data_IF_832656306363
#
_entry.id   IF_832656306363
#
_cell.length_a   1.000
_cell.length_b   1.000
_cell.length_c   1.000
_cell.angle_alpha   90.00
_cell.angle_beta   90.00
_cell.angle_gamma   90.00
#
_symmetry.space_group_name_H-M   'P 1'
#
loop_
_entity.id
_entity.type
_entity.pdbx_description
1 polymer ?
#
# COMPACT_ATOMS: atom_id res chain seq x y z
N UNK A 1 -33.22 -5.06 1.96
CA UNK A 1 -32.93 -4.82 0.91
C UNK A 1 -30.75 -3.57 0.57
N UNK A 2 -31.93 -2.52 1.10
CA UNK A 2 -30.51 -1.45 1.00
C UNK A 2 -29.20 -1.57 2.05
N UNK A 3 -29.39 -2.47 3.33
CA UNK A 3 -28.40 -2.88 3.68
C UNK A 3 -27.05 -3.45 3.17
N UNK A 4 -27.52 -4.25 2.52
CA UNK A 4 -26.67 -5.47 1.50
C UNK A 4 -25.78 -4.84 0.51
N UNK A 5 -26.59 -4.29 -0.36
CA UNK A 5 -25.52 -3.29 -1.17
C UNK A 5 -24.94 -2.09 -0.45
N UNK A 6 -25.29 -1.96 0.80
CA UNK A 6 -24.36 -0.71 1.46
C UNK A 6 -23.16 -1.16 1.56
N UNK A 7 -22.85 -2.63 1.61
CA UNK A 7 -21.39 -3.43 1.79
C UNK A 7 -21.18 -3.91 0.39
N UNK A 8 -21.87 -4.48 0.13
CA UNK A 8 -21.03 -5.29 -1.43
C UNK A 8 -20.60 -4.05 -2.59
N UNK A 9 -20.74 -2.62 -2.31
CA UNK A 9 -20.21 -1.63 -3.39
C UNK A 9 -18.72 -1.79 -2.80
N UNK A 10 -18.53 -1.35 -1.52
CA UNK A 10 -17.14 -1.52 -1.22
C UNK A 10 -15.89 -2.47 -1.32
N UNK A 11 -16.78 -3.36 -1.21
CA UNK A 11 -16.21 -4.91 -1.38
C UNK A 11 -16.02 -5.56 -3.25
N UNK A 12 -16.56 -4.76 -3.78
CA UNK A 12 -16.85 -4.73 -5.15
C UNK A 12 -15.59 -4.31 -6.06
N UNK A 13 -15.83 -2.70 -5.37
CA UNK A 13 -14.89 -1.64 -5.61
C UNK A 13 -13.40 -2.38 -5.66
N UNK A 14 -12.57 -3.04 -4.30
CA UNK A 14 -11.79 -3.98 -3.60
C UNK A 14 -11.32 -4.80 -5.19
N UNK A 15 -12.44 -5.75 -4.83
CA UNK A 15 -12.51 -7.08 -6.13
C UNK A 15 -12.20 -6.30 -7.44
N UNK A 16 -12.36 -5.36 -7.87
CA UNK A 16 -12.26 -4.93 -9.02
C UNK A 16 -11.07 -4.26 -8.99
N UNK A 17 -10.43 -3.78 -7.91
CA UNK A 17 -8.55 -3.09 -7.94
C UNK A 17 -8.22 -4.27 -8.02
N UNK A 18 -7.87 -5.46 -7.24
CA UNK A 18 -7.54 -6.43 -7.42
C UNK A 18 -7.52 -7.46 -9.06
N UNK A 19 -8.52 -7.09 -9.67
CA UNK A 19 -8.64 -7.70 -10.87
C UNK A 19 -7.58 -6.66 -11.94
N UNK A 20 -7.88 -5.46 -12.06
CA UNK A 20 -7.06 -4.19 -12.55
C UNK A 20 -5.78 -4.29 -12.25
N UNK A 21 -5.27 -4.67 -11.12
CA UNK A 21 -3.64 -5.11 -10.86
C UNK A 21 -3.21 -6.38 -11.43
N UNK A 22 -4.46 -7.05 -11.60
CA UNK A 22 -3.61 -8.44 -12.79
C UNK A 22 -3.86 -8.00 -14.12
N UNK A 23 -4.42 -6.80 -14.35
CA UNK A 23 -3.88 -6.96 -15.90
C UNK A 23 -2.87 -5.77 -16.45
N UNK A 24 -2.88 -4.60 -14.89
CA UNK A 24 -1.85 -3.76 -15.00
C UNK A 24 -0.64 -4.40 -15.41
N UNK A 25 0.07 -5.52 -14.39
CA UNK A 25 1.03 -6.30 -14.14
C UNK A 25 1.46 -7.28 -15.75
N UNK A 26 -0.34 -7.67 -15.90
CA UNK A 26 0.43 -8.38 -17.40
C UNK A 26 0.61 -7.53 -18.39
N UNK A 27 -0.04 -6.56 -18.24
CA UNK A 27 0.09 -5.26 -19.37
C UNK A 27 2.15 -4.96 -19.22
N UNK A 28 2.07 -4.35 -18.31
CA UNK A 28 3.86 -3.69 -17.62
C UNK A 28 4.51 -5.30 -18.23
N UNK A 29 4.17 -6.46 -17.82
CA UNK A 29 5.20 -7.46 -18.63
C UNK A 29 5.38 -7.49 -20.39
N UNK A 30 4.54 -7.64 -20.19
CA UNK A 30 3.92 -7.15 -21.79
C UNK A 30 4.75 -6.12 -22.74
N UNK A 31 4.94 -4.66 -21.35
CA UNK A 31 5.48 -3.77 -22.15
C UNK A 31 7.06 -3.66 -22.41
N UNK A 32 7.04 -4.55 -20.93
CA UNK A 32 8.89 -4.45 -21.12
C UNK A 32 9.58 -5.48 -21.39
N UNK A 33 8.79 -6.47 -21.81
CA UNK A 33 9.23 -7.62 -22.85
C UNK A 33 9.08 -7.20 -24.45
N UNK A 34 8.12 -6.78 -24.79
CA UNK A 34 7.74 -6.19 -26.05
C UNK A 34 8.74 -4.77 -26.37
N UNK A 35 10.30 -3.97 -26.49
CA UNK A 35 10.90 -3.30 -26.48
C UNK A 35 10.33 -2.46 -27.64
N UNK A 36 9.41 -1.37 -27.34
CA UNK A 36 9.31 -0.02 -28.49
C UNK A 36 7.44 -0.41 -28.91
N UNK A 37 6.73 -0.89 -27.69
CA UNK A 37 5.13 -0.65 -28.33
C UNK A 37 4.72 0.59 -26.96
N UNK A 38 4.58 2.00 -27.68
CA UNK A 38 4.21 3.12 -27.41
C UNK A 38 2.75 2.68 -27.16
N UNK A 39 1.67 2.19 -27.98
CA UNK A 39 0.69 2.08 -27.58
C UNK A 39 0.46 1.73 -26.05
N UNK A 40 1.30 0.60 -25.89
CA UNK A 40 0.84 0.27 -24.14
C UNK A 40 1.25 1.16 -23.14
N UNK A 41 2.29 2.17 -22.96
CA UNK A 41 2.34 2.98 -22.22
C UNK A 41 0.88 3.56 -22.01
N UNK A 42 0.39 3.84 -22.99
CA UNK A 42 -1.26 4.96 -22.80
C UNK A 42 -1.64 3.84 -22.59
N UNK A 43 -1.97 2.49 -22.57
CA UNK A 43 -3.15 1.72 -21.99
C UNK A 43 -2.74 1.32 -20.57
N UNK A 44 -1.36 1.51 -19.92
CA UNK A 44 -0.28 1.22 -18.61
C UNK A 44 -1.37 2.78 -17.89
N UNK A 45 -0.86 3.74 -18.21
CA UNK A 45 -1.77 5.30 -17.79
C UNK A 45 -2.84 4.96 -17.38
N UNK A 46 -3.40 4.85 -18.54
CA UNK A 46 -5.41 4.76 -18.22
C UNK A 46 -5.76 2.92 -17.12
N UNK A 47 -5.10 2.10 -17.43
CA UNK A 47 -5.41 1.33 -16.16
C UNK A 47 -5.36 1.89 -14.83
N UNK A 48 -3.83 2.72 -14.85
CA UNK A 48 -2.94 2.85 -13.53
C UNK A 48 -3.82 4.29 -12.78
N UNK A 49 -4.51 4.97 -13.90
CA UNK A 49 -5.35 6.31 -13.08
C UNK A 49 -6.61 5.75 -13.00
N UNK A 50 -7.07 4.26 -13.29
CA UNK A 50 -8.27 3.88 -12.96
C UNK A 50 -8.16 3.44 -11.48
N UNK A 51 -7.41 2.58 -11.27
CA UNK A 51 -7.24 1.77 -10.04
C UNK A 51 -6.93 2.97 -8.67
N UNK A 52 -6.14 4.14 -9.37
CA UNK A 52 -6.31 5.12 -8.23
C UNK A 52 -7.85 5.85 -8.21
N UNK A 53 -8.18 6.13 -8.77
CA UNK A 53 -9.57 6.47 -9.31
C UNK A 53 -11.11 5.56 -8.31
N UNK A 54 -10.64 4.04 -8.56
CA UNK A 54 -10.99 3.47 -7.66
C UNK A 54 -10.89 3.61 -6.27
N UNK A 55 -9.52 3.80 -5.93
CA UNK A 55 -9.33 4.03 -4.36
C UNK A 55 -10.24 5.11 -3.80
N UNK A 56 -9.96 6.39 -4.62
CA UNK A 56 -10.31 7.38 -3.88
C UNK A 56 -11.95 7.39 -4.15
N UNK A 57 -12.83 6.75 -5.05
CA UNK A 57 -14.26 6.76 -5.09
C UNK A 57 -14.73 5.83 -3.80
N UNK A 58 -14.06 4.98 -3.62
CA UNK A 58 -14.51 3.89 -2.39
C UNK A 58 -14.29 4.43 -0.93
N UNK A 59 -13.40 5.49 -1.10
CA UNK A 59 -12.83 6.33 0.14
C UNK A 59 -14.16 7.28 0.51
N UNK A 60 -14.55 7.50 -0.61
CA UNK A 60 -16.21 9.09 -0.50
C UNK A 60 -17.22 7.86 -0.20
N UNK A 61 -17.12 6.91 -0.96
CA UNK A 61 -18.38 5.93 -0.58
C UNK A 61 -18.66 5.70 0.78
N UNK A 62 -17.63 5.18 1.32
CA UNK A 62 -17.33 4.10 2.40
C UNK A 62 -17.50 5.51 3.47
N UNK A 63 -17.21 6.66 3.72
CA UNK A 63 -17.55 7.52 4.71
C UNK A 63 -18.90 8.27 4.48
N UNK A 64 -19.77 8.34 3.44
CA UNK A 64 -20.89 8.74 2.82
C UNK A 64 -21.82 7.95 3.71
N UNK A 65 -21.26 6.38 3.25
CA UNK A 65 -22.43 5.01 4.09
C UNK A 65 -22.42 4.83 5.34
N UNK A 66 -21.27 5.22 6.18
CA UNK A 66 -20.90 4.88 7.30
C UNK A 66 -20.85 3.48 8.26
N UNK A 67 -20.43 2.75 6.84
CA UNK A 67 -20.59 1.05 6.65
C UNK A 67 -19.44 0.52 6.15
N UNK A 68 -18.48 0.76 7.10
CA UNK A 68 -16.91 -0.04 7.07
C UNK A 68 -16.75 -1.25 7.74
N UNK A 69 -17.08 -2.37 6.90
CA UNK A 69 -16.76 -3.35 7.45
C UNK A 69 -15.24 -4.20 7.73
N UNK A 70 -15.28 -4.50 9.10
CA UNK A 70 -13.87 -4.83 9.10
C UNK A 70 -13.01 -6.06 8.00
N UNK A 71 -14.07 -6.93 7.33
CA UNK A 71 -13.76 -7.72 6.32
C UNK A 71 -12.97 -6.98 4.81
N UNK A 72 -14.08 -5.59 4.74
CA UNK A 72 -13.45 -4.59 3.52
C UNK A 72 -12.51 -3.93 4.01
N UNK A 73 -12.33 -3.65 4.82
CA UNK A 73 -11.02 -2.74 5.29
C UNK A 73 -9.49 -4.03 5.14
N UNK A 74 -9.77 -5.29 5.02
CA UNK A 74 -8.95 -5.86 5.18
C UNK A 74 -8.61 -6.15 4.06
N UNK A 75 -9.67 -6.27 3.03
CA UNK A 75 -9.13 -6.86 1.75
C UNK A 75 -8.70 -5.73 0.99
N UNK A 76 -8.86 -4.27 0.90
CA UNK A 76 -8.36 -3.26 0.70
C UNK A 76 -6.89 -2.79 1.04
N UNK A 77 -6.84 -3.25 2.09
CA UNK A 77 -5.24 -3.53 2.53
C UNK A 77 -4.60 -4.44 1.81
N UNK A 78 -4.84 -4.91 1.30
CA UNK A 78 -4.14 -6.73 1.21
C UNK A 78 -4.08 -6.21 -0.82
N UNK A 79 -5.17 -5.53 -1.44
CA UNK A 79 -5.25 -5.40 -2.52
C UNK A 79 -4.34 -4.33 -3.11
N UNK A 80 -4.12 -3.51 -1.79
CA UNK A 80 -3.28 -2.29 -2.29
C UNK A 80 -1.74 -2.94 -2.66
N UNK A 81 -1.24 -3.97 -1.20
CA UNK A 81 0.17 -4.92 -1.17
C UNK A 81 -0.03 -5.42 -2.18
N UNK A 82 -0.63 -6.25 -2.66
CA UNK A 82 -1.38 -7.02 -4.07
C UNK A 82 -0.56 -6.57 -4.86
N UNK A 83 -0.40 -5.29 -5.13
CA UNK A 83 -0.50 -4.46 -6.08
C UNK A 83 0.81 -4.01 -6.50
N UNK A 84 1.27 -2.99 -5.13
CA UNK A 84 2.89 -3.15 -4.81
C UNK A 84 4.01 -3.89 -5.08
N UNK A 85 3.28 -5.37 -4.82
CA UNK A 85 4.42 -6.58 -5.19
C UNK A 85 4.47 -7.16 -6.00
N UNK A 86 3.50 -7.05 -7.02
CA UNK A 86 3.15 -7.67 -8.38
C UNK A 86 3.49 -6.66 -9.21
N UNK A 87 3.85 -5.32 -9.10
CA UNK A 87 4.01 -4.55 -10.02
C UNK A 87 5.36 -3.60 -9.70
N UNK A 88 5.74 -4.27 -8.52
CA UNK A 88 7.40 -3.94 -8.49
C UNK A 88 8.17 -5.26 -8.53
N UNK A 89 7.59 -6.26 -8.74
CA UNK A 89 8.63 -7.87 -8.86
C UNK A 89 8.60 -7.75 -10.56
N UNK A 90 7.46 -7.36 -11.32
CA UNK A 90 8.11 -6.66 -12.66
C UNK A 90 9.11 -6.03 -12.64
N UNK A 91 9.30 -5.17 -12.34
CA UNK A 91 9.96 -4.13 -12.38
C UNK A 91 11.61 -4.32 -11.95
N UNK A 92 11.61 -5.69 -11.03
CA UNK A 92 12.56 -6.38 -10.69
C UNK A 92 13.15 -7.24 -11.53
N UNK A 93 12.51 -7.93 -12.61
CA UNK A 93 12.54 -8.65 -13.65
C UNK A 93 13.35 -8.48 -14.84
N UNK A 94 12.97 -6.93 -14.79
CA UNK A 94 13.29 -5.90 -15.72
C UNK A 94 14.72 -5.81 -15.45
N UNK A 95 15.41 -5.59 -14.18
CA UNK A 95 16.23 -4.73 -13.98
C UNK A 95 16.24 -3.19 -13.50
N UNK A 96 14.80 -3.11 -13.43
CA UNK A 96 14.63 -1.64 -13.46
C UNK A 96 14.50 -1.08 -11.77
N UNK A 97 14.43 -2.35 -11.10
CA UNK A 97 14.41 -1.45 -9.48
C UNK A 97 15.30 -2.65 -8.96
N UNK A 98 15.81 -2.53 -8.01
CA UNK A 98 16.55 -3.49 -7.29
C UNK A 98 16.38 -4.65 -6.16
N UNK A 99 16.32 -5.84 -6.28
CA UNK A 99 15.90 -6.75 -5.90
C UNK A 99 15.84 -6.36 -4.01
N UNK A 100 16.82 -5.67 -3.25
CA UNK A 100 16.38 -5.87 -1.98
C UNK A 100 15.28 -4.57 -1.86
N UNK A 101 15.23 -3.76 -2.73
CA UNK A 101 13.58 -2.78 -2.52
C UNK A 101 12.81 -3.63 -1.89
N UNK A 102 12.33 -4.92 -2.77
CA UNK A 102 11.03 -5.72 -1.99
C UNK A 102 11.12 -6.10 -0.74
N UNK A 103 12.54 -6.81 -0.09
CA UNK A 103 12.49 -6.94 0.87
C UNK A 103 12.38 -6.27 1.58
N UNK A 104 12.21 -4.38 1.54
CA UNK A 104 12.20 -3.61 2.65
C UNK A 104 10.35 -3.27 2.22
N UNK A 105 9.81 -3.69 1.19
CA UNK A 105 8.63 -3.44 0.67
C UNK A 105 7.51 -4.47 1.91
N UNK A 106 8.41 -5.84 1.77
CA UNK A 106 7.63 -6.75 2.74
C UNK A 106 7.83 -6.37 3.71
N UNK A 107 8.95 -6.45 4.44
CA UNK A 107 9.29 -6.22 5.93
C UNK A 107 8.51 -5.07 6.01
N UNK A 108 8.06 -4.22 5.85
CA UNK A 108 7.18 -2.74 6.22
C UNK A 108 5.66 -3.29 5.69
N UNK A 109 5.48 -4.18 5.52
CA UNK A 109 4.26 -4.39 5.50
C UNK A 109 4.15 -5.72 7.01
N UNK A 110 5.02 -6.34 6.44
CA UNK A 110 5.01 -6.87 7.81
C UNK A 110 5.28 -6.39 9.52
N UNK A 111 5.52 -5.48 9.41
CA UNK A 111 6.23 -3.78 10.75
C UNK A 111 4.19 -3.29 10.94
N UNK A 112 4.13 -3.91 9.39
CA UNK A 112 1.93 -2.69 9.38
C UNK A 112 1.33 -3.84 9.85
N UNK A 113 1.49 -5.31 10.14
CA UNK A 113 0.61 -5.87 10.29
C UNK A 113 1.05 -6.44 11.90
N UNK A 114 2.37 -6.36 12.66
CA UNK A 114 1.88 -6.59 13.28
C UNK A 114 2.04 -5.46 14.72
N UNK A 115 2.62 -4.30 14.07
CA UNK A 115 2.59 -3.11 14.80
C UNK A 115 0.94 -3.12 15.25
N UNK A 116 0.13 -2.85 13.83
CA UNK A 116 -1.04 -2.82 14.17
C UNK A 116 -2.30 -3.55 15.09
N UNK A 117 -1.91 -4.79 14.83
CA UNK A 117 -2.44 -5.81 16.15
C UNK A 117 -1.95 -5.78 17.49
N UNK A 118 -0.76 -5.18 17.36
CA UNK A 118 -0.28 -4.58 18.56
C UNK A 118 -0.86 -3.55 19.57
N UNK A 119 -1.42 -2.59 19.01
CA UNK A 119 -1.43 -0.87 19.12
C UNK A 119 -3.23 -1.65 19.33
N UNK A 120 -3.95 -2.71 18.67
CA UNK A 120 -5.24 -2.79 18.94
C UNK A 120 -5.52 -3.58 20.04
N UNK A 121 -4.51 -4.33 20.27
CA UNK A 121 -5.06 -5.20 21.68
C UNK A 121 -4.83 -4.44 22.74
N UNK A 122 -4.29 -3.00 23.00
CA UNK A 122 -4.29 -2.28 24.35
C UNK A 122 -4.92 -1.16 24.33
N UNK A 123 -5.69 -1.31 22.82
CA UNK A 123 -6.98 0.02 22.87
C UNK A 123 -8.11 -0.93 23.75
N UNK A 124 -8.37 0.06 25.00
CA UNK A 124 -9.65 -0.20 25.62
C UNK A 124 -10.75 0.25 25.02
N UNK A 125 -10.87 0.00 23.99
CA UNK A 125 -12.45 1.34 22.97
C UNK A 125 -12.82 0.49 21.79
N UNK A 126 -12.88 0.97 21.10
CA UNK A 126 -13.47 0.38 19.18
C UNK A 126 -12.03 -0.07 18.64
N UNK A 127 -12.36 -1.41 18.39
CA UNK A 127 -11.13 -2.10 18.08
C UNK A 127 -11.52 -1.91 16.27
N UNK A 128 -10.65 -1.31 16.41
CA UNK A 128 -9.99 -1.15 14.59
C UNK A 128 -9.26 -2.28 13.82
N UNK A 129 -9.79 -2.71 13.01
CA UNK A 129 -8.64 -3.79 12.48
C UNK A 129 -7.13 -3.08 11.99
N UNK A 130 -7.19 -1.51 11.20
CA UNK A 130 -6.14 -1.28 11.64
C UNK A 130 -5.67 0.36 12.26
N UNK A 131 -4.54 0.54 12.32
CA UNK A 131 -4.23 1.67 13.15
C UNK A 131 -3.17 2.37 12.05
N UNK A 132 -3.39 3.61 11.58
CA UNK A 132 -3.30 4.49 10.61
C UNK A 132 -1.85 5.75 11.24
N UNK A 133 -0.55 5.76 10.99
CA UNK A 133 -0.27 6.61 11.65
C UNK A 133 0.33 7.64 10.04
N UNK A 134 0.84 8.83 10.44
CA UNK A 134 1.19 9.70 8.68
C UNK A 134 2.40 9.52 8.31
N UNK A 135 3.35 8.97 8.88
CA UNK A 135 4.55 8.48 7.96
C UNK A 135 4.05 7.63 7.59
N UNK A 136 3.31 6.31 7.85
CA UNK A 136 3.12 4.23 7.72
C UNK A 136 2.39 5.05 6.47
N UNK A 137 1.30 6.11 6.26
CA UNK A 137 1.05 6.27 5.59
C UNK A 137 1.72 7.02 4.29
N UNK A 138 2.63 8.04 4.37
CA UNK A 138 3.64 8.26 3.36
C UNK A 138 4.29 7.27 3.00
N UNK A 139 4.67 6.11 3.23
CA UNK A 139 5.88 4.91 3.07
C UNK A 139 5.05 3.99 2.34
N UNK A 140 3.35 3.64 2.29
CA UNK A 140 2.43 3.17 1.97
C UNK A 140 2.46 3.85 0.17
N UNK A 141 2.38 5.30 0.35
CA UNK A 141 2.21 5.75 -0.88
C UNK A 141 2.64 6.20 -1.77
N UNK A 142 4.17 6.34 -1.13
CA UNK A 142 5.87 6.16 -2.25
C UNK A 142 5.88 5.20 -2.72
N UNK A 143 5.64 4.23 -2.24
CA UNK A 143 5.42 2.51 -2.84
C UNK A 143 4.34 1.76 -3.71
N UNK A 144 3.44 3.03 -3.20
CA UNK A 144 2.81 2.25 -4.13
C UNK A 144 2.38 3.39 -5.73
N UNK A 145 2.58 4.17 -5.72
CA UNK A 145 3.30 5.34 -6.69
C UNK A 145 4.54 5.09 -7.89
N UNK A 146 5.12 4.36 -6.92
CA UNK A 146 6.62 4.20 -7.29
C UNK A 146 6.53 3.49 -8.66
N UNK A 147 5.86 2.17 -8.98
CA UNK A 147 6.02 1.64 -10.60
C UNK A 147 5.45 2.62 -11.56
N UNK A 148 4.85 3.22 -11.28
CA UNK A 148 4.61 3.83 -12.26
C UNK A 148 5.41 4.99 -12.30
N UNK A 149 6.25 5.50 -11.53
CA UNK A 149 7.04 6.63 -11.91
C UNK A 149 8.11 5.53 -13.07
N UNK A 150 8.52 5.01 -12.07
CA UNK A 150 9.88 4.23 -12.99
C UNK A 150 9.36 3.69 -14.38
N UNK A 151 7.84 3.30 -14.10
CA UNK A 151 7.82 2.72 -16.00
C UNK A 151 7.48 4.34 -16.75
N UNK A 152 7.06 5.48 -16.76
CA UNK A 152 7.47 6.81 -16.64
C UNK A 152 9.06 7.47 -17.17
N UNK A 153 9.38 7.21 -16.16
CA UNK A 153 10.92 7.02 -16.21
C UNK A 153 11.73 6.54 -17.53
N UNK A 154 11.09 5.14 -17.13
CA UNK A 154 11.83 4.40 -18.47
C UNK A 154 11.61 4.73 -19.94
N UNK A 155 10.48 5.04 -20.17
CA UNK A 155 9.90 5.06 -20.88
C UNK A 155 10.09 6.45 -21.63
N UNK A 156 10.55 7.76 -21.13
CA UNK A 156 11.32 8.88 -21.40
C UNK A 156 12.51 9.45 -21.39
N UNK A 157 13.14 8.83 -20.51
CA UNK A 157 14.82 8.65 -20.40
C UNK A 157 15.43 7.30 -21.07
N UNK A 158 14.60 6.73 -22.19
CA UNK A 158 15.32 5.36 -22.84
C UNK A 158 16.26 4.85 -21.67
N UNK A 159 15.55 4.37 -20.82
CA UNK A 159 16.47 3.32 -20.42
C UNK A 159 17.68 4.01 -19.41
N UNK A 160 17.89 5.40 -19.56
CA UNK A 160 19.21 5.82 -18.89
C UNK A 160 18.63 6.49 -17.41
N UNK A 161 17.60 5.74 -16.54
CA UNK A 161 16.84 5.93 -15.37
C UNK A 161 17.35 5.42 -14.02
N UNK A 162 18.57 5.13 -14.23
CA UNK A 162 19.15 3.99 -13.15
C UNK A 162 19.59 4.80 -11.78
N UNK A 163 19.97 5.88 -12.21
CA UNK A 163 20.57 6.56 -10.67
C UNK A 163 18.75 7.59 -10.22
N UNK A 164 18.08 8.40 -10.77
CA UNK A 164 16.98 8.71 -10.25
C UNK A 164 15.86 7.28 -9.54
N UNK A 165 16.08 6.37 -10.24
CA UNK A 165 15.20 5.24 -9.50
C UNK A 165 15.61 4.81 -8.61
N UNK A 166 17.36 5.03 -8.47
CA UNK A 166 17.75 4.27 -7.54
C UNK A 166 17.56 5.64 -6.11
N UNK A 167 17.88 6.45 -6.39
CA UNK A 167 17.92 7.84 -5.79
C UNK A 167 16.10 8.03 -5.16
N UNK A 168 15.59 7.57 -5.54
CA UNK A 168 14.01 7.52 -4.99
C UNK A 168 13.50 5.94 -4.63
N UNK A 169 14.40 5.36 -4.68
CA UNK A 169 13.90 3.84 -3.69
C UNK A 169 14.65 3.82 -2.44
N UNK A 170 15.86 5.15 -2.44
CA UNK A 170 16.56 5.14 -1.20
C UNK A 170 15.70 6.01 -0.52
N UNK A 171 15.01 7.06 -0.84
CA UNK A 171 14.24 8.17 -0.34
C UNK A 171 12.48 7.15 0.33
N UNK A 172 12.44 6.46 -0.68
CA UNK A 172 11.54 5.61 -0.25
C UNK A 172 11.69 4.92 0.95
N UNK A 173 13.03 4.10 1.34
CA UNK A 173 13.34 3.30 2.27
C UNK A 173 13.88 3.92 3.32
N UNK A 174 14.22 5.41 2.96
CA UNK A 174 14.18 6.11 4.60
C UNK A 174 13.15 6.30 5.06
N UNK A 175 11.64 6.92 3.82
CA UNK A 175 10.59 7.17 4.53
C UNK A 175 10.22 5.82 5.67
N UNK A 176 10.05 4.80 4.93
CA UNK A 176 9.95 3.42 5.55
C UNK A 176 10.47 3.22 7.03
N UNK A 177 12.09 3.38 6.59
CA UNK A 177 12.30 3.39 8.30
C UNK A 177 12.28 4.10 9.14
N UNK A 178 12.22 5.84 9.11
CA UNK A 178 11.67 6.71 9.72
C UNK A 178 9.75 6.35 10.31
N UNK A 179 9.24 5.69 9.38
CA UNK A 179 7.66 5.22 10.26
C UNK A 179 7.90 4.17 10.92
N UNK A 180 8.95 3.08 10.67
CA UNK A 180 9.14 2.01 11.63
C UNK A 180 9.43 2.13 13.09
N UNK A 181 10.69 3.16 12.70
CA UNK A 181 11.28 4.14 14.41
C UNK A 181 9.78 4.30 15.28
N UNK A 182 9.07 5.21 14.92
CA UNK A 182 7.77 5.98 15.09
C UNK A 182 6.71 5.03 15.62
N UNK A 183 6.39 3.65 15.17
CA UNK A 183 5.44 2.90 15.63
C UNK A 183 5.96 2.12 16.66
N UNK A 184 7.39 1.58 16.20
CA UNK A 184 8.12 0.82 17.05
C UNK A 184 7.73 1.55 18.64
N UNK A 185 8.52 3.16 18.84
CA UNK A 185 7.93 4.04 19.90
C UNK A 185 6.60 3.96 20.61
N UNK A 186 5.80 3.90 19.74
CA UNK A 186 4.39 4.50 19.71
C UNK A 186 3.76 3.10 20.58
N UNK A 187 3.80 1.83 20.05
CA UNK A 187 3.96 0.72 20.41
C UNK A 187 4.76 0.19 22.22
N UNK A 188 5.97 0.98 22.81
CA UNK A 188 6.33 0.86 23.77
C UNK A 188 5.61 1.42 24.70
N UNK A 189 5.50 2.86 24.20
CA UNK A 189 4.46 4.17 24.85
C UNK A 189 3.51 3.40 25.70
N UNK A 190 2.49 2.48 24.60
CA UNK A 190 1.07 1.90 24.76
C UNK A 190 1.67 0.79 26.26
N UNK A 191 2.25 0.05 25.64
CA UNK A 191 2.70 -0.40 26.43
C UNK A 191 2.63 -0.58 28.06
N UNK A 192 3.77 0.51 28.05
CA UNK A 192 4.06 1.24 28.98
C UNK A 192 2.64 1.42 29.76
N UNK A 193 2.14 2.59 29.52
CA UNK A 193 1.06 3.17 30.28
C UNK A 193 0.05 2.01 30.36
N UNK A 194 -0.38 1.40 29.71
CA UNK A 194 -1.01 0.24 30.32
C UNK A 194 -0.64 -0.58 31.99
N UNK A 195 0.49 -0.96 31.43
CA UNK A 195 1.29 -1.51 33.06
C UNK A 195 1.09 -0.61 34.63
N UNK A 196 1.88 1.24 33.88
CA UNK A 196 1.60 1.80 35.08
C UNK A 196 -0.70 1.88 35.44
N UNK A 197 -1.04 1.81 34.33
CA UNK A 197 -2.69 1.74 35.31
C UNK A 197 -2.74 0.28 35.87
N UNK A 198 -2.43 -0.89 35.58
CA UNK A 198 -2.65 -1.96 36.15
C UNK A 198 -1.90 -1.87 37.48
N UNK A 199 -0.98 -1.26 38.36
CA UNK A 199 -0.04 -1.45 39.19
C UNK A 199 -0.78 0.04 40.26
N UNK A 200 -1.37 0.87 39.98
CA UNK A 200 -1.94 1.94 40.62
C UNK A 200 -3.77 1.62 40.89
N UNK A 201 -3.94 0.06 40.49
CA UNK A 201 -5.41 -0.04 40.98
C UNK A 201 -5.17 -1.21 41.93
N UNK A 202 -3.75 -1.34 42.49
CA UNK A 202 -3.82 -2.40 43.70
C UNK A 202 -3.30 -1.42 45.12
N UNK A 203 -3.93 -0.30 45.19
CA UNK A 203 -3.99 0.14 47.07
C UNK A 203 -5.47 0.62 46.74
#
# INVERSE_FOLDING_TARGET
MKKYLRYAVPNFITLLRVVLTGIFTLFLNKKLALDGNDELFTYLVMIFFAIYVTDFIDGKIARYFKSVSSFGSFLDVLADFLFILCATGILIKYKLIAWWFLIVIIAKIIDFFVTSKIINNYKLGVKETFVFDFMGRAAAISFYIMPFIVLCMNEYLNGRCVFQVMFLTYMSTIIALISLFQRIILCIQIKRRQAMKHDGSTI
#
